data_IF_851495862788
#
_entry.id   IF_851495862788
#
_cell.length_a   1.000
_cell.length_b   1.000
_cell.length_c   1.000
_cell.angle_alpha   90.00
_cell.angle_beta   90.00
_cell.angle_gamma   90.00
#
_symmetry.space_group_name_H-M   'P 1'
#
loop_
_entity.id
_entity.type
_entity.pdbx_description
1 polymer ?
#
# COMPACT_ATOMS: atom_id res chain seq x y z
N UNK A 1 -38.91 26.70 8.87
CA UNK A 1 -37.56 27.00 9.27
C UNK A 1 -37.05 24.96 9.52
N UNK A 2 -37.19 24.34 8.01
CA UNK A 2 -35.96 24.87 6.98
C UNK A 2 -35.00 24.17 7.80
N UNK A 3 -33.51 23.73 7.15
CA UNK A 3 -34.11 22.75 5.87
C UNK A 3 -32.54 21.46 6.07
N UNK A 4 -33.08 20.03 5.63
CA UNK A 4 -31.94 19.31 5.43
C UNK A 4 -31.39 19.55 4.48
N UNK A 5 -29.75 19.23 5.01
CA UNK A 5 -28.45 19.64 3.60
C UNK A 5 -28.31 17.82 2.72
N UNK A 6 -29.31 18.35 1.56
CA UNK A 6 -28.74 17.83 0.66
C UNK A 6 -26.89 16.91 0.67
N UNK A 7 -26.76 15.58 0.83
CA UNK A 7 -25.90 14.85 0.50
C UNK A 7 -25.61 15.02 -1.51
N UNK A 8 -25.11 15.86 -1.77
CA UNK A 8 -24.02 15.78 -2.97
C UNK A 8 -22.75 15.41 -3.23
N UNK A 9 -22.52 14.33 -3.99
CA UNK A 9 -23.16 14.23 -5.25
C UNK A 9 -21.88 13.23 -6.05
N UNK A 10 -22.12 11.69 -6.20
CA UNK A 10 -21.05 10.80 -7.18
C UNK A 10 -21.54 10.78 -8.45
N UNK A 11 -21.68 11.73 -9.30
CA UNK A 11 -22.12 11.85 -10.66
C UNK A 11 -20.64 11.80 -11.44
N UNK A 12 -20.15 10.69 -11.26
CA UNK A 12 -19.20 10.65 -12.52
C UNK A 12 -19.49 10.81 -13.96
N UNK A 13 -18.71 12.04 -14.28
CA UNK A 13 -19.18 12.18 -16.11
C UNK A 13 -18.51 11.35 -16.88
N UNK A 14 -19.34 10.72 -17.41
CA UNK A 14 -19.09 10.11 -18.56
C UNK A 14 -17.31 10.22 -19.27
N UNK A 15 -17.47 11.37 -19.38
CA UNK A 15 -15.40 11.65 -19.75
C UNK A 15 -14.87 11.17 -18.87
N UNK A 16 -15.05 10.93 -17.29
CA UNK A 16 -14.42 10.47 -16.30
C UNK A 16 -14.09 8.98 -16.32
N UNK A 17 -15.54 8.57 -16.70
CA UNK A 17 -15.15 6.53 -16.93
C UNK A 17 -14.51 6.45 -18.33
N UNK A 18 -14.72 7.17 -19.23
CA UNK A 18 -14.05 7.19 -20.60
C UNK A 18 -12.51 7.17 -20.41
N UNK A 19 -12.26 8.35 -19.31
CA UNK A 19 -10.48 8.63 -19.24
C UNK A 19 -10.19 7.50 -18.29
N UNK A 20 -10.69 6.82 -17.19
CA UNK A 20 -10.56 5.56 -16.53
C UNK A 20 -10.08 4.54 -17.88
N UNK A 21 -11.08 4.25 -18.35
CA UNK A 21 -11.05 3.24 -19.15
C UNK A 21 -9.73 3.42 -20.50
N UNK A 22 -9.44 4.20 -20.58
CA UNK A 22 -8.00 4.47 -21.16
C UNK A 22 -6.53 4.11 -20.92
N UNK A 23 -5.98 3.46 -21.84
CA UNK A 23 -5.19 2.03 -21.51
C UNK A 23 -3.85 3.36 -20.54
N UNK A 24 -3.34 4.07 -21.09
CA UNK A 24 -2.60 4.85 -20.13
C UNK A 24 -2.76 5.32 -18.73
N UNK A 25 -4.52 5.56 -18.38
CA UNK A 25 -4.41 5.91 -17.32
C UNK A 25 -4.69 4.18 -16.62
N UNK A 26 -4.98 3.18 -17.45
CA UNK A 26 -4.64 1.95 -16.55
C UNK A 26 -3.27 1.58 -16.23
N UNK A 27 -2.47 1.88 -16.78
CA UNK A 27 -0.73 2.07 -16.76
C UNK A 27 -0.27 2.70 -15.99
N UNK A 28 -0.56 3.63 -15.65
CA UNK A 28 -0.80 4.79 -14.40
C UNK A 28 -1.08 3.93 -13.11
N UNK A 29 -2.16 3.74 -13.12
CA UNK A 29 -2.52 2.91 -11.65
C UNK A 29 -1.84 1.50 -11.61
N UNK A 30 -1.33 0.75 -12.41
CA UNK A 30 -0.57 -0.67 -12.52
C UNK A 30 0.96 0.05 -11.36
N UNK A 31 1.14 1.01 -12.28
CA UNK A 31 2.71 1.82 -11.90
C UNK A 31 2.24 2.12 -10.15
N UNK A 32 1.35 2.78 -9.88
CA UNK A 32 1.35 3.23 -8.40
C UNK A 32 0.66 2.03 -7.68
N UNK A 33 -0.03 0.89 -8.03
CA UNK A 33 -0.07 -0.24 -7.05
C UNK A 33 1.39 -0.82 -6.95
N UNK A 34 2.32 -0.95 -8.37
CA UNK A 34 3.09 -1.96 -8.15
C UNK A 34 4.08 -1.03 -7.43
N UNK A 35 4.32 0.41 -7.23
CA UNK A 35 4.73 0.70 -6.44
C UNK A 35 4.72 1.03 -5.15
N UNK A 36 3.00 0.67 -4.58
CA UNK A 36 2.90 0.76 -3.03
C UNK A 36 3.01 -0.63 -2.70
N UNK A 37 2.96 -2.07 -3.27
CA UNK A 37 3.14 -3.18 -3.08
C UNK A 37 5.03 -3.66 -2.75
N UNK A 38 5.79 -2.50 -3.92
CA UNK A 38 7.31 -2.31 -3.14
C UNK A 38 7.68 -1.77 -2.28
N UNK A 39 7.27 -0.96 -1.36
CA UNK A 39 6.76 0.03 -0.26
C UNK A 39 6.31 -0.39 0.47
N UNK A 40 5.58 -1.75 0.63
CA UNK A 40 4.44 -2.50 1.54
C UNK A 40 5.50 -3.83 1.72
N UNK A 41 6.16 -4.00 1.09
CA UNK A 41 7.10 -5.59 0.78
C UNK A 41 8.48 -4.75 1.73
N UNK A 42 8.98 -3.83 1.58
CA UNK A 42 10.21 -3.14 2.23
C UNK A 42 9.12 -2.78 3.86
N UNK A 43 8.17 -2.20 3.59
CA UNK A 43 7.95 -2.06 5.50
C UNK A 43 7.55 -2.96 6.15
N UNK A 44 7.12 -4.01 5.56
CA UNK A 44 7.16 -5.80 6.01
C UNK A 44 8.53 -6.47 6.84
N UNK A 45 9.29 -5.86 5.66
CA UNK A 45 10.67 -6.66 6.23
C UNK A 45 11.13 -5.87 7.43
N UNK A 46 11.03 -4.55 7.00
CA UNK A 46 11.46 -3.77 8.83
C UNK A 46 10.88 -4.18 9.51
N UNK A 47 9.70 -4.23 9.78
CA UNK A 47 8.74 -4.87 11.40
C UNK A 47 9.46 -5.95 11.15
N UNK A 48 9.48 -7.06 10.80
CA UNK A 48 10.21 -7.92 10.75
C UNK A 48 11.51 -8.25 11.28
N UNK A 49 12.29 -7.08 11.26
CA UNK A 49 13.57 -6.82 12.06
C UNK A 49 12.90 -6.40 13.32
N UNK A 50 12.04 -5.97 13.74
CA UNK A 50 11.71 -5.38 14.66
C UNK A 50 11.42 -6.52 16.17
N UNK A 51 10.47 -7.48 15.06
CA UNK A 51 10.21 -8.99 15.40
C UNK A 51 11.27 -10.10 16.10
N UNK A 52 12.24 -9.50 15.68
CA UNK A 52 13.63 -10.75 15.59
C UNK A 52 14.47 -10.53 16.80
N UNK A 53 14.64 -8.85 17.23
CA UNK A 53 15.26 -9.29 18.20
C UNK A 53 13.96 -9.37 19.88
N UNK A 54 13.06 -9.25 19.74
CA UNK A 54 12.02 -9.70 20.63
C UNK A 54 12.20 -11.68 21.22
N UNK A 55 13.23 -11.17 22.24
CA UNK A 55 13.57 -13.01 22.73
C UNK A 55 12.09 -13.82 23.12
N UNK A 56 12.43 -15.02 23.34
CA UNK A 56 11.46 -15.58 23.66
C UNK A 56 10.75 -15.19 24.97
N UNK A 57 11.03 -14.53 25.90
CA UNK A 57 10.63 -13.87 27.12
C UNK A 57 9.56 -13.11 27.28
N UNK A 58 8.58 -13.17 25.98
CA UNK A 58 7.17 -12.15 26.28
C UNK A 58 6.02 -13.33 25.90
N UNK A 59 4.81 -12.23 26.04
CA UNK A 59 3.98 -13.04 26.76
C UNK A 59 3.54 -13.94 25.72
N UNK A 60 4.00 -13.60 24.80
CA UNK A 60 3.79 -14.54 23.30
C UNK A 60 4.19 -15.83 23.08
N UNK A 61 5.36 -16.12 24.01
CA UNK A 61 6.77 -16.71 24.31
C UNK A 61 7.58 -16.64 22.61
N UNK A 62 8.56 -17.99 22.40
CA UNK A 62 8.53 -18.16 21.11
C UNK A 62 8.38 -19.26 20.38
N UNK A 63 8.84 -19.93 19.24
CA UNK A 63 8.87 -21.13 18.46
C UNK A 63 7.82 -20.70 17.44
N UNK A 64 7.96 -21.67 16.54
CA UNK A 64 7.86 -21.96 14.90
C UNK A 64 6.21 -20.72 15.17
N UNK A 65 5.16 -21.58 15.76
CA UNK A 65 3.38 -20.57 15.69
C UNK A 65 3.69 -19.16 15.93
N UNK A 66 4.44 -18.63 16.95
CA UNK A 66 4.62 -17.54 17.24
C UNK A 66 5.31 -16.85 16.13
N UNK A 67 6.56 -17.45 15.19
CA UNK A 67 6.98 -16.82 14.19
C UNK A 67 6.32 -16.38 13.23
N UNK A 68 5.65 -17.69 13.14
CA UNK A 68 4.42 -17.53 11.91
C UNK A 68 3.55 -16.26 12.08
N UNK A 69 2.59 -16.32 13.82
CA UNK A 69 2.02 -15.31 13.72
C UNK A 69 2.59 -13.56 13.62
N UNK A 70 3.89 -13.76 14.02
CA UNK A 70 4.74 -12.42 14.09
C UNK A 70 5.16 -11.96 12.59
N UNK A 71 5.55 -12.83 11.35
CA UNK A 71 5.38 -12.59 10.21
C UNK A 71 3.95 -12.18 9.70
N UNK A 72 2.81 -13.01 9.68
CA UNK A 72 1.29 -12.56 9.09
C UNK A 72 1.19 -10.92 9.71
N UNK A 73 1.47 -10.65 10.82
CA UNK A 73 1.39 -9.18 11.60
C UNK A 73 2.09 -7.95 11.03
N UNK A 74 3.61 -8.52 10.97
CA UNK A 74 4.21 -7.48 9.77
C UNK A 74 4.23 -7.63 8.56
N UNK A 75 3.56 -8.64 8.09
CA UNK A 75 2.59 -8.25 6.59
C UNK A 75 1.63 -7.51 6.28
N UNK A 76 0.88 -7.51 7.57
CA UNK A 76 -0.82 -6.66 7.56
C UNK A 76 -0.46 -5.26 7.95
N UNK A 77 0.54 -4.96 8.96
CA UNK A 77 1.39 -3.84 9.15
C UNK A 77 1.97 -3.41 7.72
N UNK A 78 2.77 -3.26 7.84
CA UNK A 78 3.84 -3.05 6.51
C UNK A 78 2.57 -2.75 5.08
N UNK A 79 1.26 -3.84 4.87
CA UNK A 79 0.62 -3.17 4.13
C UNK A 79 -0.56 -2.46 4.72
N UNK A 80 -0.85 -1.91 5.82
CA UNK A 80 -1.94 -0.84 6.10
C UNK A 80 -1.14 0.60 6.25
N UNK A 81 0.61 0.01 6.42
CA UNK A 81 1.40 1.43 6.46
C UNK A 81 1.43 2.05 4.92
N UNK A 82 1.57 1.52 4.26
CA UNK A 82 1.86 1.40 3.11
C UNK A 82 0.34 2.14 2.09
N UNK A 83 -0.25 1.41 2.91
CA UNK A 83 -1.92 1.82 1.92
C UNK A 83 -2.26 3.53 2.58
N UNK A 84 -2.06 3.98 3.90
CA UNK A 84 -2.29 5.51 4.52
C UNK A 84 -1.32 6.25 4.55
N UNK A 85 -0.44 6.01 3.42
CA UNK A 85 0.76 6.85 3.20
C UNK A 85 1.61 6.67 2.89
N UNK A 86 2.11 5.72 3.27
CA UNK A 86 3.66 4.69 3.84
C UNK A 86 4.82 5.96 4.57
N UNK A 87 6.24 6.14 4.01
CA UNK A 87 7.04 6.65 4.69
C UNK A 87 7.77 7.12 2.93
N UNK A 88 6.77 7.38 1.63
CA UNK A 88 6.59 8.47 0.58
C UNK A 88 8.19 7.26 -0.26
N UNK A 89 8.64 6.19 -0.11
CA UNK A 89 9.32 5.38 -0.86
C UNK A 89 8.67 4.87 -2.38
N UNK A 90 7.47 4.80 -2.53
CA UNK A 90 6.35 4.27 -3.25
C UNK A 90 6.19 5.22 -4.84
N UNK A 91 6.84 6.27 -3.88
CA UNK A 91 6.72 8.13 -5.07
C UNK A 91 8.03 7.55 -6.34
N UNK A 92 9.11 7.50 -5.66
CA UNK A 92 10.88 7.61 -5.96
C UNK A 92 10.47 5.65 -7.07
N UNK A 93 9.97 4.88 -6.41
CA UNK A 93 10.30 3.53 -7.21
C UNK A 93 9.52 3.79 -8.61
N UNK A 94 7.82 4.68 -7.88
CA UNK A 94 6.87 4.91 -9.76
C UNK A 94 7.74 5.17 -10.49
N UNK A 95 8.40 6.65 -9.87
CA UNK A 95 9.28 7.17 -11.05
C UNK A 95 10.06 6.96 -11.71
N UNK A 96 11.25 5.46 -10.88
CA UNK A 96 11.98 4.83 -11.44
C UNK A 96 11.12 3.75 -12.80
N UNK A 97 10.29 2.75 -12.19
CA UNK A 97 9.52 1.94 -12.95
C UNK A 97 8.67 2.50 -14.25
N UNK A 98 8.78 4.22 -14.04
CA UNK A 98 8.65 4.53 -15.14
C UNK A 98 9.07 5.32 -16.11
N UNK A 99 10.29 5.32 -15.78
CA UNK A 99 11.58 5.66 -16.70
C UNK A 99 11.77 4.41 -17.38
N UNK A 100 12.04 3.18 -16.73
CA UNK A 100 12.17 1.87 -17.03
C UNK A 100 11.06 1.42 -18.22
N UNK A 101 10.03 2.00 -17.93
CA UNK A 101 8.80 1.48 -19.25
C UNK A 101 9.32 2.73 -20.75
N UNK A 102 9.94 3.83 -20.58
CA UNK A 102 10.40 4.65 -21.42
C UNK A 102 11.55 4.35 -21.84
N UNK A 103 12.09 3.40 -21.34
CA UNK A 103 13.72 2.77 -21.85
C UNK A 103 14.98 3.76 -22.08
N UNK A 104 14.68 4.63 -21.12
CA UNK A 104 15.80 5.48 -20.80
C UNK A 104 16.41 5.25 -19.34
#
# INVERSE_FOLDING_TARGET
MAAAASAAGASTSAAQTVYAAHPQAKAASKLDAAAQDFEAVFLTQMMQSMFTDVGEDGPLGGGAGTDAYRSMLADQYGRNIAASGGVGIAAQVRSELLALQQGT
#
